data_IF_542468391117
#
_entry.id   IF_542468391117
#
_cell.length_a   1.000
_cell.length_b   1.000
_cell.length_c   1.000
_cell.angle_alpha   90.00
_cell.angle_beta   90.00
_cell.angle_gamma   90.00
#
_symmetry.space_group_name_H-M   'P 1'
#
loop_
_entity.id
_entity.type
_entity.pdbx_description
1 polymer ?
#
# COMPACT_ATOMS: atom_id res chain seq x y z
N UNK A 1 11.25 -5.88 13.00
CA UNK A 1 10.18 -4.71 12.90
C UNK A 1 9.75 -4.52 10.99
N UNK A 2 10.45 -3.78 10.29
CA UNK A 2 9.88 -4.09 8.99
C UNK A 2 9.21 -4.98 8.43
N UNK A 3 9.52 -6.39 8.70
CA UNK A 3 8.95 -7.51 8.09
C UNK A 3 7.92 -7.91 8.73
N UNK A 4 7.59 -7.65 10.18
CA UNK A 4 6.54 -7.55 10.78
C UNK A 4 5.53 -6.53 10.67
N UNK A 5 5.57 -5.76 9.33
CA UNK A 5 4.49 -4.84 9.00
C UNK A 5 4.31 -5.23 7.75
N UNK A 6 5.38 -5.69 7.03
CA UNK A 6 4.57 -6.17 5.38
C UNK A 6 4.02 -7.78 5.51
N UNK A 7 4.70 -8.73 6.39
CA UNK A 7 3.59 -9.63 6.97
C UNK A 7 2.42 -9.27 6.81
N UNK A 8 1.93 -8.11 7.97
CA UNK A 8 0.68 -7.87 8.11
C UNK A 8 0.12 -7.56 7.74
N UNK A 9 0.29 -6.80 6.39
CA UNK A 9 -0.23 -5.48 4.99
C UNK A 9 -0.23 -7.29 4.26
N UNK A 10 0.51 -8.04 3.91
CA UNK A 10 0.14 -9.15 2.86
C UNK A 10 -1.15 -10.34 3.76
N UNK A 11 -1.20 -10.39 4.77
CA UNK A 11 -2.38 -11.30 5.74
C UNK A 11 -3.94 -10.33 5.23
N UNK A 12 -3.34 -8.82 5.68
CA UNK A 12 -4.56 -8.03 4.53
C UNK A 12 -4.75 -8.61 3.78
N UNK A 13 -4.02 -8.50 2.65
CA UNK A 13 -4.18 -8.48 1.41
C UNK A 13 -5.06 -9.76 0.43
N UNK A 14 -4.17 -11.16 1.67
CA UNK A 14 -4.92 -12.19 1.63
C UNK A 14 -6.50 -12.35 1.91
N UNK A 15 -6.68 -11.32 3.12
CA UNK A 15 -8.14 -11.92 3.43
C UNK A 15 -8.72 -10.91 1.81
N UNK A 16 -8.69 -9.97 1.71
CA UNK A 16 -8.92 -8.90 0.75
C UNK A 16 -9.42 -9.96 -0.49
N UNK A 17 -8.03 -11.00 -1.24
CA UNK A 17 -8.43 -11.96 -1.96
C UNK A 17 -9.69 -12.58 -1.70
N UNK A 18 -9.22 -13.21 -0.45
CA UNK A 18 -10.61 -14.76 -0.06
C UNK A 18 -12.16 -14.20 0.15
N UNK A 19 -12.20 -12.54 0.22
CA UNK A 19 -13.47 -12.29 -0.16
C UNK A 19 -14.06 -11.73 -1.29
N UNK A 20 -12.94 -11.84 -2.44
CA UNK A 20 -12.99 -11.35 -3.85
C UNK A 20 -13.01 -9.71 -3.70
N UNK A 21 -12.51 -9.09 -2.65
CA UNK A 21 -12.25 -7.38 -2.80
C UNK A 21 -10.98 -7.03 -4.09
N UNK A 22 -10.15 -8.06 -3.98
CA UNK A 22 -9.23 -8.55 -4.62
C UNK A 22 -9.16 -9.32 -6.00
N UNK A 23 -8.86 -9.21 -7.37
CA UNK A 23 -8.30 -9.97 -8.42
C UNK A 23 -8.09 -11.00 -8.26
N UNK A 24 -8.50 -11.76 -8.64
CA UNK A 24 -7.90 -13.71 -8.45
C UNK A 24 -6.34 -13.70 -9.06
N UNK A 25 -5.54 -14.41 -8.66
CA UNK A 25 -4.51 -14.35 -8.90
C UNK A 25 -3.48 -13.01 -8.23
N UNK A 26 -4.33 -12.19 -7.74
CA UNK A 26 -3.25 -11.14 -6.96
C UNK A 26 -2.02 -11.62 -6.25
N UNK A 27 -0.68 -11.46 -6.55
CA UNK A 27 0.28 -10.91 -5.48
C UNK A 27 0.30 -10.10 -4.08
N UNK A 28 -0.14 -10.68 -3.47
CA UNK A 28 -0.44 -10.26 -1.91
C UNK A 28 0.59 -10.16 -1.57
N UNK A 29 2.15 -10.97 -1.99
CA UNK A 29 3.61 -10.15 -1.27
C UNK A 29 3.67 -8.73 -1.61
N UNK A 30 3.61 -9.01 -3.09
CA UNK A 30 3.64 -7.44 -3.93
C UNK A 30 3.26 -6.51 -3.77
N UNK A 31 1.95 -6.57 -3.72
CA UNK A 31 0.74 -5.57 -2.74
C UNK A 31 1.53 -4.75 -1.24
N UNK A 32 1.70 -6.08 -0.34
CA UNK A 32 2.26 -5.44 0.70
C UNK A 32 2.95 -4.55 0.48
N UNK A 33 4.30 -5.25 0.01
CA UNK A 33 5.92 -4.49 -0.63
C UNK A 33 5.45 -2.92 -1.03
N UNK A 34 4.69 -2.93 -1.88
CA UNK A 34 4.42 -1.50 -2.69
C UNK A 34 3.72 -0.61 -1.20
N UNK A 35 2.04 -1.25 -0.80
CA UNK A 35 1.45 -0.18 -0.09
C UNK A 35 3.01 0.16 0.85
N UNK A 36 3.80 -0.69 1.62
CA UNK A 36 4.63 -0.48 2.49
C UNK A 36 5.39 1.02 2.16
N UNK A 37 6.24 0.49 0.92
CA UNK A 37 6.98 1.26 0.26
C UNK A 37 6.49 2.61 0.14
N UNK A 38 4.96 2.86 -0.21
CA UNK A 38 4.52 3.83 -0.20
C UNK A 38 4.12 4.92 1.26
N UNK A 39 4.35 4.09 2.06
CA UNK A 39 3.82 4.87 3.36
C UNK A 39 4.90 5.24 4.39
N UNK A 40 6.35 4.41 3.58
CA UNK A 40 7.82 5.07 4.27
C UNK A 40 7.95 6.33 3.26
N UNK A 41 7.40 6.47 2.25
CA UNK A 41 7.78 7.49 1.37
C UNK A 41 7.42 8.66 2.29
N UNK A 42 5.97 8.64 2.21
CA UNK A 42 5.06 9.35 2.83
C UNK A 42 5.66 10.00 4.30
N UNK A 43 5.70 8.79 5.36
CA UNK A 43 6.73 9.35 6.58
C UNK A 43 8.08 10.36 5.86
N UNK A 44 8.79 10.00 5.15
CA UNK A 44 10.03 10.62 4.55
C UNK A 44 9.72 12.10 3.96
N UNK A 45 8.66 12.43 3.53
CA UNK A 45 8.48 13.76 2.52
C UNK A 45 7.69 14.46 3.78
N UNK A 46 7.06 13.85 4.57
CA UNK A 46 6.40 14.72 5.45
C UNK A 46 7.66 15.01 6.44
N UNK A 47 7.94 14.21 7.13
CA UNK A 47 8.44 14.94 8.22
C UNK A 47 9.99 15.61 7.81
N UNK A 48 10.35 15.57 6.77
CA UNK A 48 11.76 16.24 6.09
C UNK A 48 11.43 17.45 5.52
N UNK A 49 10.49 17.60 4.78
CA UNK A 49 9.79 18.59 3.64
C UNK A 49 8.55 19.73 3.90
N UNK A 50 8.20 19.14 4.77
CA UNK A 50 6.86 19.80 5.39
C UNK A 50 5.80 20.43 4.34
N UNK A 51 5.91 19.33 3.14
CA UNK A 51 5.02 19.73 1.72
C UNK A 51 4.12 19.44 1.96
N UNK A 52 3.01 21.02 1.52
CA UNK A 52 1.73 20.19 1.86
C UNK A 52 0.93 19.47 0.88
N UNK A 53 1.97 19.62 -0.54
CA UNK A 53 1.44 19.02 -2.13
C UNK A 53 1.57 17.24 -1.35
N UNK A 54 2.71 16.61 -0.58
CA UNK A 54 2.71 16.00 -0.34
C UNK A 54 2.03 14.60 -0.13
N UNK A 55 0.98 15.00 0.65
CA UNK A 55 -0.24 14.06 1.45
C UNK A 55 -1.14 13.69 0.04
N UNK A 56 -1.35 14.56 -0.53
CA UNK A 56 -2.12 14.63 -1.94
C UNK A 56 -1.63 13.58 -2.81
N UNK A 57 -0.15 13.43 -3.22
CA UNK A 57 0.66 12.82 -4.04
C UNK A 57 0.71 11.50 -3.55
N UNK A 58 0.61 11.25 -2.41
CA UNK A 58 0.59 9.84 -1.57
C UNK A 58 -1.14 9.19 -1.93
N UNK A 59 -1.63 9.89 -1.61
CA UNK A 59 -3.14 9.50 -2.13
C UNK A 59 -3.80 9.35 -2.99
N UNK A 60 -3.32 9.92 -3.64
CA UNK A 60 -3.35 9.47 -5.37
C UNK A 60 -3.04 8.68 -6.08
N UNK A 61 -1.44 8.44 -5.12
CA UNK A 61 -0.94 6.88 -5.20
C UNK A 61 -1.51 5.56 -5.07
N UNK A 62 -2.03 5.77 -3.68
CA UNK A 62 -2.63 4.92 -2.78
C UNK A 62 -3.49 4.39 -3.46
N UNK A 63 -4.58 5.47 -4.57
CA UNK A 63 -5.51 5.14 -5.25
C UNK A 63 -5.35 3.99 -6.08
N UNK A 64 -4.26 4.73 -6.97
CA UNK A 64 -3.88 4.18 -8.47
C UNK A 64 -3.34 2.61 -8.00
N UNK A 65 -3.23 2.51 -6.91
CA UNK A 65 -2.52 1.23 -6.01
C UNK A 65 -3.56 0.28 -6.02
N UNK A 66 -4.49 0.69 -5.45
CA UNK A 66 -5.95 0.23 -5.48
C UNK A 66 -6.60 -0.24 -6.59
N UNK A 67 -6.57 0.43 -7.66
CA UNK A 67 -7.29 0.28 -8.89
C UNK A 67 -6.29 -0.87 -9.58
N UNK A 68 -5.30 -1.05 -9.62
CA UNK A 68 -4.67 -2.12 -10.15
C UNK A 68 -5.12 -3.62 -9.46
N UNK A 69 -5.10 -3.20 -8.51
CA UNK A 69 -6.03 -5.22 -7.81
C UNK A 69 -7.95 -4.69 -7.27
N UNK A 70 -7.69 -4.25 -7.42
CA UNK A 70 -9.87 -4.44 -7.51
C UNK A 70 -9.98 -4.89 -8.98
N UNK A 71 -11.16 -5.13 -8.83
CA UNK A 71 -11.77 -5.70 -9.66
C UNK A 71 -12.44 -4.58 -11.32
#
# INVERSE_FOLDING_TARGET
>A
QHDDWINCLERIAQSALAVGDFKPGTDCTLFAFQLYSLILGFFLYHNSMKDPHTMSLVMAAFDRLLESYIP
#
